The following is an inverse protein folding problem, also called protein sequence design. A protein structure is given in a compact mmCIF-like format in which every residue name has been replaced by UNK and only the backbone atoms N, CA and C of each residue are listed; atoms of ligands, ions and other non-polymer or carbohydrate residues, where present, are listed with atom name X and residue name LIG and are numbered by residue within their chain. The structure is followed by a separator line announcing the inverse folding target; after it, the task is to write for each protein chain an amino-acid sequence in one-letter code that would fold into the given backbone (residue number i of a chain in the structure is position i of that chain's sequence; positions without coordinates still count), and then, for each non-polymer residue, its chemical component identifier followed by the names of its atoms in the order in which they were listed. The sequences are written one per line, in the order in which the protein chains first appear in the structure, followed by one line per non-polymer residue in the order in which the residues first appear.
data_IF_778598358211
#
_entry.id   IF_778598358211
#
_cell.length_a   1.000
_cell.length_b   1.000
_cell.length_c   1.000
_cell.angle_alpha   90.00
_cell.angle_beta   90.00
_cell.angle_gamma   90.00
#
_symmetry.space_group_name_H-M   'P 1'
#
loop_
_entity.id
_entity.type
_entity.pdbx_description
1 polymer ?
#
# COMPACT_ATOMS: atom_id res chain seq x y z
N UNK A 1 -15.67 8.66 -8.48
CA UNK A 1 -15.30 6.89 -9.11
C UNK A 1 -15.16 5.72 -7.57
N UNK A 2 -16.36 4.55 -7.37
CA UNK A 2 -16.40 4.46 -6.37
C UNK A 2 -15.07 2.83 -6.32
N UNK A 3 -13.88 3.06 -6.25
CA UNK A 3 -12.77 2.34 -5.63
C UNK A 3 -12.97 1.44 -5.65
N UNK A 4 -13.19 -0.38 -6.00
CA UNK A 4 -13.88 -0.98 -5.62
C UNK A 4 -13.39 -1.71 -4.33
N UNK A 5 -13.81 -1.41 -3.01
CA UNK A 5 -13.53 -1.89 -1.62
C UNK A 5 -13.42 -3.13 -1.85
N UNK A 6 -14.63 -3.63 -2.23
CA UNK A 6 -14.97 -5.16 -1.87
C UNK A 6 -13.47 -6.21 -2.71
N UNK A 7 -12.54 -5.48 -3.72
CA UNK A 7 -11.44 -6.47 -3.87
C UNK A 7 -10.41 -6.49 -3.27
N UNK A 8 -10.30 -5.38 -1.70
CA UNK A 8 -9.85 -5.63 -0.69
C UNK A 8 -9.96 -6.79 -0.33
N UNK A 9 -11.36 -7.07 0.27
CA UNK A 9 -11.88 -8.62 0.75
C UNK A 9 -11.12 -9.92 0.69
N UNK A 10 -10.56 -9.66 -0.39
CA UNK A 10 -10.12 -10.93 -0.91
C UNK A 10 -8.63 -11.08 -1.51
N UNK A 11 -8.17 -9.89 -1.45
CA UNK A 11 -6.56 -9.78 -1.23
C UNK A 11 -5.59 -9.88 0.22
N UNK A 12 -4.89 -10.94 0.25
CA UNK A 12 -4.30 -11.23 1.54
C UNK A 12 -3.21 -9.58 0.87
N UNK A 13 -3.04 -9.14 1.65
CA UNK A 13 -2.19 -7.64 1.90
C UNK A 13 -0.64 -8.19 2.21
N UNK A 14 -0.20 -8.87 3.17
CA UNK A 14 0.70 -9.73 3.91
C UNK A 14 1.45 -10.29 2.77
N UNK A 15 0.68 -11.33 2.14
CA UNK A 15 1.38 -12.05 1.02
C UNK A 15 1.71 -11.27 -0.17
N UNK A 16 1.22 -10.43 -0.56
CA UNK A 16 1.50 -8.92 -1.46
C UNK A 16 2.31 -8.58 -0.99
N UNK A 17 2.81 -7.98 0.19
CA UNK A 17 3.75 -6.80 0.66
C UNK A 17 5.06 -7.90 0.57
N UNK A 18 4.96 -9.22 0.83
CA UNK A 18 6.06 -10.44 0.89
C UNK A 18 6.51 -10.69 -0.78
N UNK A 19 6.12 -9.89 -1.89
CA UNK A 19 6.53 -10.46 -2.79
C UNK A 19 7.96 -8.95 -3.13
N UNK A 20 7.38 -7.65 -2.80
CA UNK A 20 8.48 -6.69 -2.72
C UNK A 20 9.40 -6.71 -2.11
N UNK A 21 9.84 -7.77 -1.23
CA UNK A 21 11.13 -7.76 -0.67
C UNK A 21 11.08 -6.60 0.76
N UNK A 22 10.22 -6.41 0.82
CA UNK A 22 10.01 -5.19 2.35
C UNK A 22 10.56 -5.95 3.59
N UNK A 23 11.17 -5.45 4.42
CA UNK A 23 11.31 -5.48 5.59
C UNK A 23 10.06 -5.06 6.46
N UNK A 24 9.51 -5.07 6.89
CA UNK A 24 7.97 -5.11 7.60
C UNK A 24 7.92 -5.72 9.01
N UNK A 25 7.68 -5.50 9.93
CA UNK A 25 6.93 -5.61 11.21
C UNK A 25 5.39 -5.55 11.56
N UNK A 26 4.78 -6.48 11.93
CA UNK A 26 3.25 -5.94 12.72
C UNK A 26 3.41 -5.30 13.63
N UNK A 27 2.60 -4.45 13.82
CA UNK A 27 2.67 -3.98 14.97
C UNK A 27 0.72 -3.72 15.07
N UNK A 28 0.12 -4.67 15.96
CA UNK A 28 -1.09 -5.46 15.86
C UNK A 28 -2.06 -5.35 14.70
N UNK A 29 -2.53 -4.33 14.06
CA UNK A 29 -3.42 -4.83 12.95
C UNK A 29 -2.78 -4.17 11.77
N UNK A 30 -1.36 -3.69 12.20
CA UNK A 30 -1.20 -2.40 11.07
C UNK A 30 -0.24 -3.24 10.88
N UNK A 31 0.63 -3.30 9.26
CA UNK A 31 1.78 -3.47 9.25
C UNK A 31 3.14 -2.11 9.35
N UNK A 32 3.83 -2.45 9.66
CA UNK A 32 4.42 -1.10 9.65
C UNK A 32 6.31 -1.49 8.91
N UNK A 33 6.55 -0.39 8.19
CA UNK A 33 7.50 -0.88 7.05
C UNK A 33 8.41 0.44 6.85
N UNK A 34 9.53 0.61 6.26
CA UNK A 34 9.82 1.42 5.55
C UNK A 34 9.11 1.67 4.51
N UNK A 35 8.75 3.10 4.30
CA UNK A 35 8.31 4.05 3.25
C UNK A 35 8.67 3.57 1.63
N UNK A 36 8.07 2.98 0.51
CA UNK A 36 8.80 3.13 -0.67
C UNK A 36 8.66 4.62 -1.22
N UNK A 37 8.08 5.05 -0.49
CA UNK A 37 7.56 6.25 -1.72
C UNK A 37 8.66 7.51 -1.40
N UNK A 38 9.26 7.34 -0.51
CA UNK A 38 10.55 8.14 -0.30
C UNK A 38 11.75 8.14 0.68
N UNK A 39 13.14 7.95 0.07
CA UNK A 39 14.29 6.96 0.76
C UNK A 39 14.55 7.86 2.12
N UNK A 40 13.87 6.85 3.23
CA UNK A 40 14.27 6.36 4.58
C UNK A 40 14.64 5.54 5.09
N UNK A 41 14.89 5.62 6.47
CA UNK A 41 16.04 4.53 6.76
C UNK A 41 14.76 3.95 8.11
N UNK A 42 14.21 5.28 8.18
CA UNK A 42 12.94 4.63 9.78
C UNK A 42 11.84 3.79 8.57
N UNK A 43 11.54 3.09 10.04
CA UNK A 43 9.95 2.18 9.04
C UNK A 43 8.84 3.40 9.36
N UNK A 44 8.36 4.19 9.09
CA UNK A 44 7.38 5.19 9.01
C UNK A 44 6.27 4.73 8.41
N UNK A 45 6.21 4.13 8.01
CA UNK A 45 4.76 3.34 7.05
C UNK A 45 3.92 2.35 7.59
N UNK A 46 3.02 2.99 7.92
CA UNK A 46 1.75 2.03 8.35
C UNK A 46 0.78 1.84 7.86
N UNK A 47 0.50 -0.05 6.81
CA UNK A 47 -0.32 -0.44 6.18
C UNK A 47 -1.37 -1.31 7.27
N UNK A 48 -2.69 -0.94 7.10
CA UNK A 48 -3.36 -1.71 7.83
C UNK A 48 -4.04 -3.21 6.51
N UNK A 49 -3.70 -4.64 7.63
CA UNK A 49 -4.19 -5.25 6.97
C UNK A 49 -5.54 -6.14 7.15
N UNK A 50 -5.79 -5.63 8.24
CA UNK A 50 -7.50 -6.05 8.63
C UNK A 50 -7.87 -4.77 9.73
N UNK A 51 -9.61 -5.31 9.67
CA UNK A 51 -10.52 -4.27 10.14
C UNK A 51 -11.53 -3.61 9.18
N UNK A 52 -12.21 -2.41 9.33
CA UNK A 52 -12.71 -2.02 7.98
C UNK A 52 -12.12 -0.73 7.51
N UNK A 53 -11.25 -0.62 7.84
CA UNK A 53 -10.15 0.45 7.31
C UNK A 53 -8.87 -0.74 6.69
N UNK A 54 -9.19 -1.78 6.49
CA UNK A 54 -8.17 -3.01 5.76
C UNK A 54 -8.10 -2.19 3.92
N UNK A 55 -6.49 -2.15 3.73
CA UNK A 55 -6.36 -1.48 2.71
C UNK A 55 -5.78 0.11 3.23
N UNK A 56 -5.94 0.29 3.92
CA UNK A 56 -5.81 2.40 4.31
C UNK A 56 -4.15 2.31 4.74
N UNK A 57 -3.48 3.21 3.92
CA UNK A 57 -2.22 3.20 4.56
C UNK A 57 -1.75 4.58 5.31
N UNK A 58 -0.83 4.53 5.84
CA UNK A 58 -0.25 6.23 6.05
C UNK A 58 0.96 6.06 5.94
N UNK A 59 1.86 7.07 6.10
CA UNK A 59 3.63 7.53 6.28
C UNK A 59 3.48 8.51 7.13
N UNK A 60 3.81 8.11 8.72
CA UNK A 60 3.89 9.02 9.71
C UNK A 60 5.28 10.14 9.37
N UNK A 61 6.27 10.12 8.52
CA UNK A 61 7.66 10.92 8.22
C UNK A 61 6.67 12.14 7.90
N UNK A 62 7.03 13.17 8.59
CA UNK A 62 6.62 14.76 8.07
C UNK A 62 6.91 15.27 6.97
N UNK A 63 7.95 14.25 6.34
CA UNK A 63 8.66 14.59 5.01
C UNK A 63 8.12 13.87 4.22
N UNK A 64 6.66 13.12 3.77
CA UNK A 64 6.05 12.42 3.24
C UNK A 64 4.46 12.54 3.69
N UNK A 65 4.62 11.93 4.88
CA UNK A 65 2.62 12.48 5.02
C UNK A 65 1.77 11.58 4.01
N UNK A 66 1.85 10.74 3.03
CA UNK A 66 1.50 9.86 1.98
C UNK A 66 0.56 8.99 2.95
N UNK A 67 -1.00 9.57 2.17
CA UNK A 67 -2.33 8.83 2.91
C UNK A 67 -2.54 8.25 1.54
N UNK A 68 -3.68 6.95 1.89
CA UNK A 68 -4.40 6.31 0.54
C UNK A 68 -4.98 4.89 0.96
N UNK A 69 -4.95 4.42 0.09
CA UNK A 69 -6.00 3.21 -0.05
C UNK A 69 -4.90 2.46 -0.76
N UNK A 70 -4.44 1.11 -0.34
CA UNK A 70 -3.79 0.12 -0.77
C UNK A 70 -3.80 -0.22 -2.67
N UNK A 71 -5.03 0.04 -2.89
CA UNK A 71 -5.14 0.13 -4.74
C UNK A 71 -4.14 1.49 -5.33
N UNK A 72 -4.44 3.07 -4.52
CA UNK A 72 -3.02 4.06 -4.95
C UNK A 72 -1.75 3.48 -4.34
N UNK A 73 -1.68 3.01 -3.37
CA UNK A 73 -0.25 2.34 -3.41
C UNK A 73 0.42 1.23 -4.64
N UNK A 74 -0.36 0.30 -5.02
CA UNK A 74 0.12 -0.20 -5.74
C UNK A 74 0.25 0.68 -7.44
N UNK A 75 -1.11 1.47 -7.53
CA UNK A 75 -0.67 2.32 -8.72
C UNK A 75 0.42 2.71 -8.74
N UNK A 76 0.55 3.46 -7.96
CA UNK A 76 2.60 3.85 -7.45
C UNK A 76 3.65 3.63 -7.61
N UNK A 77 3.52 2.03 -7.42
CA UNK A 77 4.25 1.16 -6.92
C UNK A 77 4.79 0.58 -8.56
N UNK A 78 3.87 0.13 -8.81
CA UNK A 78 3.78 0.30 -10.78
C UNK A 78 3.94 0.84 -11.71
N UNK A 79 3.83 2.29 -10.84
CA UNK A 79 3.80 2.89 -12.34
C UNK A 79 2.67 3.23 -13.05
N UNK A 80 1.58 2.75 -12.69
CA UNK A 80 0.24 3.03 -13.26
C UNK A 80 -0.44 3.78 -13.32
N UNK A 81 -0.73 4.14 -14.10
CA UNK A 81 -1.80 5.54 -13.75
C UNK A 81 -3.53 5.35 -13.82
N UNK A 82 -4.18 5.91 -12.73
CA UNK A 82 -5.16 5.49 -12.63
C UNK A 82 -6.23 5.43 -13.97
N UNK A 83 -5.67 6.09 -14.87
CA UNK A 83 -6.34 6.28 -16.41
C UNK A 83 -6.30 5.36 -17.48
N UNK A 84 -4.98 4.53 -16.85
CA UNK A 84 -4.74 3.81 -17.73
C UNK A 84 -5.43 1.89 -17.96
N UNK A 85 -7.12 2.57 -17.89
CA UNK A 85 -7.94 1.60 -18.91
C UNK A 85 -7.39 1.14 -20.38
N UNK A 86 -6.28 0.74 -20.64
CA UNK A 86 -5.55 0.80 -22.25
C UNK A 86 -4.44 0.31 -22.42
N UNK A 87 -4.68 -1.42 -22.41
CA UNK A 87 -4.34 -2.19 -22.70
C UNK A 87 -2.74 -2.49 -22.98
N UNK A 88 -1.39 -2.72 -22.94
CA UNK A 88 -0.62 -3.47 -23.57
C UNK A 88 -0.05 -4.71 -23.54
N UNK A 89 -1.38 -5.97 -24.11
CA UNK A 89 -0.74 -7.03 -24.17
C UNK A 89 0.69 -7.13 -24.91
N UNK A 90 1.69 -8.08 -24.44
CA UNK A 90 2.77 -8.14 -25.19
C UNK A 90 3.31 -9.69 -24.23
#
# INVERSE_FOLDING_TARGET
MRTNKRLLRYINIKKFISKYSFEWKQSGNDLVMRCPFHRDRKASFALRFKGERKGNFICYSGNCGKTGDFITFISEMEGISRYDGSICTA
#
